data_IF_978143781501
#
_entry.id   IF_978143781501
#
_cell.length_a   1.000
_cell.length_b   1.000
_cell.length_c   1.000
_cell.angle_alpha   90.00
_cell.angle_beta   90.00
_cell.angle_gamma   90.00
#
_symmetry.space_group_name_H-M   'P 1'
#
loop_
_entity.id
_entity.type
_entity.pdbx_description
1 polymer ?
#
# COMPACT_ATOMS: atom_id res chain seq x y z
N UNK A 1 8.30 -2.15 -11.71
CA UNK A 1 9.14 -1.58 -10.15
C UNK A 1 8.85 -0.03 -9.52
N UNK A 2 8.81 0.15 -8.46
CA UNK A 2 9.08 1.50 -8.69
C UNK A 2 9.89 1.76 -7.21
N UNK A 3 10.27 2.87 -7.06
CA UNK A 3 11.41 3.56 -6.00
C UNK A 3 10.64 4.70 -5.26
N UNK A 4 11.10 4.58 -4.11
CA UNK A 4 10.87 5.94 -3.30
C UNK A 4 11.65 6.71 -2.56
N UNK A 5 11.60 7.89 -2.16
CA UNK A 5 12.40 8.20 -0.93
C UNK A 5 11.37 8.80 0.34
N UNK A 6 11.46 8.62 0.84
CA UNK A 6 9.43 9.47 2.20
C UNK A 6 10.31 10.06 2.69
N UNK A 7 9.99 11.29 2.94
CA UNK A 7 10.33 13.06 3.77
C UNK A 7 10.94 12.47 5.13
N UNK A 8 12.46 12.80 5.45
CA UNK A 8 12.99 12.04 6.89
C UNK A 8 12.14 12.38 7.81
N UNK A 9 11.85 13.50 8.04
CA UNK A 9 11.21 14.72 9.56
C UNK A 9 10.96 13.83 10.45
N UNK A 10 10.76 13.61 11.34
CA UNK A 10 10.44 11.68 12.27
C UNK A 10 9.51 12.68 13.22
N UNK A 11 8.80 14.23 12.80
CA UNK A 11 7.60 14.68 13.80
C UNK A 11 6.69 14.89 12.43
N UNK A 12 6.92 14.53 11.31
CA UNK A 12 6.54 14.68 9.88
C UNK A 12 5.34 12.83 10.21
N UNK A 13 5.22 12.75 10.17
CA UNK A 13 4.07 11.34 10.11
C UNK A 13 2.62 11.37 9.56
N UNK A 14 2.14 12.21 9.03
CA UNK A 14 1.12 12.65 8.31
C UNK A 14 1.56 12.86 7.06
N UNK A 15 2.96 13.68 6.77
CA UNK A 15 2.95 13.54 5.59
C UNK A 15 3.28 12.45 4.90
N UNK A 16 4.06 11.58 5.63
CA UNK A 16 5.23 10.46 5.04
C UNK A 16 4.03 9.45 5.06
N UNK A 17 2.81 9.63 5.66
CA UNK A 17 1.51 8.67 5.34
C UNK A 17 0.98 9.25 4.37
N UNK A 18 0.76 10.59 3.95
CA UNK A 18 0.17 11.16 2.84
C UNK A 18 0.70 10.76 1.67
N UNK A 19 2.17 10.88 1.69
CA UNK A 19 3.28 10.64 0.40
C UNK A 19 3.11 8.85 0.00
N UNK A 20 3.15 8.19 1.14
CA UNK A 20 2.75 6.31 1.18
C UNK A 20 1.54 5.91 0.43
N UNK A 21 0.41 6.96 0.88
CA UNK A 21 -0.82 7.09 -0.26
C UNK A 21 -1.58 7.22 -1.09
N UNK A 22 -0.35 8.64 -1.64
CA UNK A 22 -0.47 8.98 -3.21
C UNK A 22 0.48 7.54 -4.10
N UNK A 23 1.74 7.38 -3.20
CA UNK A 23 2.26 6.41 -3.93
C UNK A 23 1.46 5.12 -4.49
N UNK A 24 0.80 4.90 -3.24
CA UNK A 24 0.03 3.69 -3.59
C UNK A 24 -1.44 3.51 -4.92
N UNK A 25 -1.95 4.95 -4.37
CA UNK A 25 -2.82 5.24 -5.50
C UNK A 25 -2.12 5.46 -6.59
N UNK A 26 -1.24 6.09 -7.27
CA UNK A 26 -0.13 5.70 -8.67
C UNK A 26 -0.10 4.96 -8.86
N UNK A 27 0.34 3.78 -7.90
CA UNK A 27 0.50 2.47 -8.30
C UNK A 27 -0.96 1.51 -8.84
N UNK A 28 -1.62 1.70 -7.78
CA UNK A 28 -3.05 1.11 -8.30
C UNK A 28 -3.93 1.70 -9.89
N UNK A 29 -3.19 2.83 -9.78
CA UNK A 29 -4.23 3.62 -11.24
C UNK A 29 -3.19 3.51 -12.30
N UNK A 30 -1.55 2.75 -12.13
CA UNK A 30 -0.94 2.68 -13.30
C UNK A 30 -1.15 0.86 -13.71
N UNK A 31 -1.30 0.58 -12.75
CA UNK A 31 -1.64 -1.05 -12.78
C UNK A 31 -2.59 -1.85 -13.07
N UNK A 32 -3.68 -0.99 -12.72
CA UNK A 32 -4.96 -1.39 -12.83
C UNK A 32 -5.42 -2.98 -11.91
N UNK A 33 -3.66 -2.60 -10.74
CA UNK A 33 -4.61 -3.75 -9.65
C UNK A 33 -4.02 -5.51 -10.39
N UNK A 34 -3.62 -5.82 -11.67
CA UNK A 34 -3.28 -6.85 -11.77
C UNK A 34 -1.75 -6.97 -12.08
N UNK A 35 -0.91 -6.16 -12.13
CA UNK A 35 0.43 -6.72 -12.72
C UNK A 35 1.55 -6.57 -11.12
N UNK A 36 2.42 -7.57 -10.93
CA UNK A 36 3.08 -7.92 -10.05
C UNK A 36 3.63 -6.45 -9.60
N UNK A 37 4.01 -6.20 -8.47
CA UNK A 37 4.47 -4.66 -8.04
C UNK A 37 5.52 -5.07 -6.86
N UNK A 38 6.61 -4.21 -7.12
CA UNK A 38 7.79 -4.37 -5.81
C UNK A 38 8.14 -2.65 -5.95
N UNK A 39 7.96 -2.47 -4.52
CA UNK A 39 8.31 -1.17 -4.19
C UNK A 39 9.18 -1.44 -3.58
N UNK A 40 10.67 -0.49 -3.83
CA UNK A 40 11.90 -0.18 -2.78
C UNK A 40 11.82 1.09 -2.34
N UNK A 41 12.77 1.29 -1.51
CA UNK A 41 12.98 2.77 -1.06
C UNK A 41 13.87 2.87 0.45
N UNK A 42 13.69 4.12 0.93
CA UNK A 42 13.81 4.68 1.90
C UNK A 42 12.75 5.14 2.30
N UNK A 43 12.02 4.67 3.20
CA UNK A 43 10.39 5.19 3.70
C UNK A 43 10.54 5.93 4.76
N UNK A 44 12.01 6.03 5.80
CA UNK A 44 11.89 6.77 6.83
C UNK A 44 10.97 6.72 7.72
N UNK A 45 10.71 5.19 7.96
CA UNK A 45 9.54 5.04 8.67
C UNK A 45 10.20 3.44 9.19
N UNK A 46 9.39 2.88 10.13
CA UNK A 46 9.98 1.98 11.26
C UNK A 46 8.93 0.99 11.30
N UNK A 47 9.05 -0.29 11.61
CA UNK A 47 7.97 -1.39 11.04
C UNK A 47 6.84 -1.42 12.28
N UNK A 48 6.71 -0.25 13.08
CA UNK A 48 5.79 -0.09 13.82
C UNK A 48 5.29 1.48 13.39
N UNK A 49 5.79 2.17 12.35
CA UNK A 49 4.70 2.95 11.80
C UNK A 49 3.60 2.94 10.92
N UNK A 50 2.82 4.17 10.94
CA UNK A 50 1.39 3.96 10.36
C UNK A 50 1.26 3.48 8.72
N UNK A 51 2.91 4.22 8.34
CA UNK A 51 3.38 3.96 6.65
C UNK A 51 3.50 2.55 6.40
N UNK A 52 4.53 1.64 7.69
CA UNK A 52 4.20 0.44 7.62
C UNK A 52 2.96 -0.65 7.48
N UNK A 53 2.18 0.00 8.47
CA UNK A 53 0.60 -1.02 8.81
C UNK A 53 -0.01 -0.06 7.39
N UNK A 54 0.27 1.15 7.32
CA UNK A 54 -0.57 1.32 5.57
C UNK A 54 -0.57 0.38 4.35
N UNK A 55 0.71 0.00 4.22
CA UNK A 55 0.97 -0.63 3.48
C UNK A 55 1.39 -1.94 3.70
N UNK A 56 1.04 -2.82 4.32
CA UNK A 56 1.00 -4.24 5.47
C UNK A 56 -0.78 -4.82 4.80
N UNK A 57 -1.64 -3.62 5.26
CA UNK A 57 -2.78 -3.96 5.79
C UNK A 57 -3.94 -2.75 4.93
N UNK A 58 -3.40 -1.92 4.07
CA UNK A 58 -4.65 -1.41 2.93
C UNK A 58 -5.05 0.10 3.69
N UNK A 59 -4.92 -0.05 5.60
CA UNK A 59 -5.47 1.21 6.08
C UNK A 59 -4.51 0.77 7.53
N UNK A 60 -4.71 1.93 8.33
CA UNK A 60 -3.85 2.51 9.29
C UNK A 60 -5.24 2.22 10.79
N UNK A 61 -4.66 1.67 11.93
CA UNK A 61 -5.74 1.14 12.67
C UNK A 61 -5.83 2.85 13.36
N UNK A 62 -7.53 3.24 13.77
CA UNK A 62 -7.63 4.35 14.18
C UNK A 62 -7.14 4.59 15.66
N UNK A 63 -6.58 3.54 16.83
CA UNK A 63 -5.16 4.23 17.84
C UNK A 63 -4.25 4.41 17.83
N UNK A 64 -3.57 4.26 16.59
CA UNK A 64 -2.07 4.16 16.17
C UNK A 64 -1.64 5.89 16.80
N UNK A 65 -0.16 5.84 17.44
CA UNK A 65 0.26 6.44 17.71
C UNK A 65 0.56 8.20 16.85
N UNK A 66 1.06 6.99 15.59
CA UNK A 66 1.31 8.30 14.55
C UNK A 66 -0.17 9.11 13.79
N UNK A 67 -1.52 8.37 14.11
CA UNK A 67 -2.28 9.45 14.30
C UNK A 67 -2.72 10.27 15.16
N UNK A 68 -1.92 10.35 15.86
CA UNK A 68 -2.47 11.06 17.44
C UNK A 68 -1.54 12.90 17.01
N UNK A 69 -0.63 12.98 16.16
CA UNK A 69 -0.40 14.32 15.04
C UNK A 69 -0.27 14.54 13.77
N UNK A 70 -1.24 15.48 14.18
CA UNK A 70 -2.05 15.84 12.21
C UNK A 70 -1.21 17.53 12.13
N UNK A 71 -0.70 17.74 12.63
CA UNK A 71 0.19 18.94 11.92
C UNK A 71 -0.77 20.02 10.90
N UNK A 72 -0.76 18.88 9.32
CA UNK A 72 -1.27 19.51 7.97
C UNK A 72 -2.08 19.51 8.47
N UNK A 73 -3.19 18.75 9.17
CA UNK A 73 -5.06 18.40 9.20
C UNK A 73 -5.04 17.41 7.71
N UNK A 74 -3.90 16.75 7.40
CA UNK A 74 -3.90 15.82 6.53
C UNK A 74 -5.07 14.32 6.54
N UNK A 75 -4.82 14.22 7.54
CA UNK A 75 -4.98 12.51 7.95
C UNK A 75 -6.65 12.65 8.17
N UNK A 76 -7.41 13.59 8.85
CA UNK A 76 -8.70 14.39 9.11
C UNK A 76 -9.42 14.22 7.93
N UNK A 77 -8.71 14.58 6.74
CA UNK A 77 -9.74 15.29 5.52
C UNK A 77 -9.76 14.25 4.74
N UNK A 78 -8.81 12.63 4.67
CA UNK A 78 -8.60 11.59 3.51
C UNK A 78 -9.22 10.41 3.97
N UNK A 79 -9.79 10.00 3.21
CA UNK A 79 -10.30 8.56 3.63
C UNK A 79 -8.70 7.46 3.03
N UNK A 80 -7.58 7.56 4.10
CA UNK A 80 -6.45 6.84 3.84
C UNK A 80 -6.98 5.14 3.70
N UNK A 81 -7.03 4.64 2.59
CA UNK A 81 -7.71 3.43 2.41
C UNK A 81 -7.04 2.71 0.98
N UNK A 82 -6.78 1.72 0.97
CA UNK A 82 -6.02 0.69 -0.70
C UNK A 82 -5.98 -0.37 -0.49
N UNK A 83 -6.12 -1.38 -1.59
CA UNK A 83 -6.51 -2.81 -1.58
C UNK A 83 -5.30 -3.53 -2.42
N UNK A 84 -4.34 -2.49 -2.36
CA UNK A 84 -2.73 -3.20 -2.82
C UNK A 84 -1.99 -3.99 -1.56
N UNK A 85 -2.62 -4.38 -0.99
CA UNK A 85 -1.76 -5.02 0.58
C UNK A 85 -0.82 -6.12 0.00
N UNK A 86 0.71 -5.13 0.41
CA UNK A 86 2.08 -6.31 -0.02
C UNK A 86 2.88 -6.34 1.72
N UNK A 87 4.12 -7.22 1.02
CA UNK A 87 4.74 -7.63 2.26
C UNK A 87 5.71 -7.30 1.94
N UNK A 88 6.93 -7.59 2.90
CA UNK A 88 8.19 -7.18 2.68
C UNK A 88 9.14 -8.51 2.04
N UNK A 89 9.98 -8.77 1.52
CA UNK A 89 11.13 -9.50 1.80
C UNK A 89 11.61 -9.94 2.60
N UNK A 90 12.38 -9.30 3.47
CA UNK A 90 12.81 -9.77 4.82
C UNK A 90 12.12 -10.18 6.01
N UNK A 91 10.68 -9.68 5.76
CA UNK A 91 10.09 -10.32 7.28
C UNK A 91 9.49 -11.79 6.46
N UNK A 92 9.24 -12.07 5.28
CA UNK A 92 8.56 -13.04 4.65
C UNK A 92 9.70 -14.20 4.43
N UNK A 93 10.79 -13.58 4.20
CA UNK A 93 11.96 -15.08 4.87
C UNK A 93 12.54 -15.00 6.02
N UNK A 94 12.37 -14.54 7.08
CA UNK A 94 13.13 -14.78 8.49
C UNK A 94 11.86 -13.93 9.30
N UNK A 95 10.82 -14.50 9.16
CA UNK A 95 9.81 -13.74 10.02
C UNK A 95 10.21 -12.58 10.88
N UNK A 96 10.64 -11.83 11.18
CA UNK A 96 11.14 -9.98 11.40
C UNK A 96 11.43 -9.66 9.82
N UNK A 97 11.54 -8.40 10.17
CA UNK A 97 12.14 -7.28 9.49
C UNK A 97 13.96 -7.17 9.96
N UNK A 98 15.09 -6.86 8.60
CA UNK A 98 16.41 -6.50 9.40
C UNK A 98 16.73 -5.65 10.55
N UNK A 99 17.50 -6.01 11.67
CA UNK A 99 17.42 -4.80 12.32
C UNK A 99 17.58 -3.56 12.29
N UNK A 100 18.67 -3.41 11.51
CA UNK A 100 18.89 -2.36 10.87
C UNK A 100 19.47 -2.43 10.04
N UNK A 101 18.66 -0.99 8.84
CA UNK A 101 19.03 -0.92 7.58
C UNK A 101 19.51 0.78 7.28
N UNK A 102 19.78 1.66 8.31
CA UNK A 102 20.49 2.58 8.65
C UNK A 102 20.81 2.55 10.05
N UNK A 103 22.30 3.17 9.95
CA UNK A 103 22.76 2.64 11.36
C UNK A 103 24.23 4.13 11.38
N UNK A 104 23.39 4.85 12.22
CA UNK A 104 24.24 6.41 12.88
C UNK A 104 24.41 6.15 14.11
N UNK A 105 25.01 7.19 14.62
CA UNK A 105 25.25 7.87 15.80
C UNK A 105 23.97 8.33 16.58
N UNK A 106 23.21 8.90 16.08
CA UNK A 106 21.92 8.73 16.65
C UNK A 106 20.46 8.41 16.54
N UNK A 107 20.96 7.66 15.47
CA UNK A 107 19.47 6.55 15.40
C UNK A 107 20.42 5.39 14.74
N UNK A 108 19.60 4.11 15.12
CA UNK A 108 19.62 2.47 14.76
C UNK A 108 18.33 1.78 14.12
N UNK A 109 18.16 1.95 12.94
CA UNK A 109 16.75 0.99 12.56
C UNK A 109 16.74 0.99 11.28
N UNK A 110 15.57 0.49 10.77
CA UNK A 110 15.09 -0.26 9.89
C UNK A 110 14.05 0.91 9.26
N UNK A 111 14.74 1.23 8.24
CA UNK A 111 13.63 2.24 7.66
C UNK A 111 13.92 1.87 5.80
N UNK A 112 14.28 0.91 5.63
CA UNK A 112 14.33 1.05 4.54
C UNK A 112 13.91 -0.62 3.66
N UNK A 113 13.35 -1.01 3.04
CA UNK A 113 11.98 -2.13 2.17
C UNK A 113 12.14 -2.37 0.90
N UNK A 114 12.19 -3.68 0.89
CA UNK A 114 11.62 -4.31 -0.55
C UNK A 114 10.07 -5.14 -0.62
N UNK A 115 9.38 -3.78 -0.69
CA UNK A 115 7.90 -4.37 -0.72
C UNK A 115 7.42 -5.32 -1.77
N UNK A 116 6.84 -5.94 -2.26
CA UNK A 116 6.47 -6.44 -2.97
C UNK A 116 4.68 -7.84 -2.87
N UNK A 117 4.07 -7.73 -4.06
CA UNK A 117 2.64 -8.58 -4.24
C UNK A 117 2.87 -9.54 -4.26
N UNK A 118 2.23 -10.10 -2.96
CA UNK A 118 2.71 -11.86 -2.59
C UNK A 118 1.43 -12.56 -3.76
N UNK A 119 0.57 -11.64 -4.05
CA UNK A 119 -0.38 -12.69 -5.09
C UNK A 119 0.35 -13.06 -6.77
N UNK A 120 1.54 -12.60 -7.29
CA UNK A 120 2.38 -12.71 -8.28
C UNK A 120 3.25 -12.77 -7.76
N UNK A 121 4.12 -13.18 -6.95
CA UNK A 121 5.55 -12.86 -6.27
C UNK A 121 5.92 -13.80 -5.18
N UNK A 122 7.32 -14.69 -5.70
CA UNK A 122 7.74 -15.66 -4.33
C UNK A 122 9.09 -14.80 -4.28
N UNK A 123 9.30 -14.29 -2.82
CA UNK A 123 10.45 -13.96 -2.81
C UNK A 123 11.42 -15.59 -2.39
N UNK A 124 12.45 -15.94 -2.81
CA UNK A 124 13.22 -17.00 -3.21
C UNK A 124 14.08 -17.02 -1.91
N UNK A 125 15.20 -15.85 -2.15
CA UNK A 125 16.33 -15.62 -1.29
C UNK A 125 16.66 -13.99 -0.76
N UNK A 126 17.39 -13.32 0.27
CA UNK A 126 17.35 -12.44 0.63
C UNK A 126 19.14 -12.51 1.06
N UNK A 127 19.64 -11.67 0.52
CA UNK A 127 20.74 -11.25 1.65
C UNK A 127 20.86 -10.80 2.66
N UNK A 128 21.78 -12.02 3.60
CA UNK A 128 21.67 -11.73 4.83
C UNK A 128 22.02 -9.73 5.19
N UNK A 129 21.35 -9.18 5.85
CA UNK A 129 21.97 -7.61 6.33
C UNK A 129 22.75 -8.58 7.81
N UNK A 130 23.77 -7.74 8.12
CA UNK A 130 25.00 -7.57 8.90
C UNK A 130 23.83 -7.64 10.06
N UNK A 131 24.67 -8.25 11.23
CA UNK A 131 23.93 -8.70 12.24
C UNK A 131 24.52 -7.78 13.48
N UNK A 132 23.84 -7.61 14.53
CA UNK A 132 24.58 -6.49 15.41
C UNK A 132 25.98 -6.81 16.07
N UNK A 133 26.33 -7.88 16.30
CA UNK A 133 27.28 -8.64 16.04
C UNK A 133 28.33 -8.12 15.64
N UNK A 134 28.23 -7.73 14.27
CA UNK A 134 28.93 -7.59 13.34
C UNK A 134 28.82 -5.45 13.01
N UNK A 135 27.88 -4.96 13.51
CA UNK A 135 28.02 -3.61 12.96
C UNK A 135 28.35 -3.10 14.10
N UNK A 136 28.42 -3.47 15.31
CA UNK A 136 28.50 -3.09 16.55
C UNK A 136 30.08 -2.79 17.16
N UNK A 137 31.12 -3.03 16.43
CA UNK A 137 32.16 -3.18 15.74
C UNK A 137 32.53 -1.61 15.35
N UNK A 138 31.39 -0.79 14.83
CA UNK A 138 31.84 0.71 14.14
C UNK A 138 30.50 1.27 15.17
N UNK A 139 31.08 2.56 15.64
CA UNK A 139 30.40 3.54 16.31
C UNK A 139 28.96 3.81 15.62
N UNK A 140 29.42 3.89 14.21
CA UNK A 140 28.54 4.34 13.30
C UNK A 140 28.76 4.07 11.86
N UNK A 141 27.82 4.37 11.01
CA UNK A 141 28.31 4.34 9.40
C UNK A 141 27.89 5.39 8.81
N UNK A 142 28.54 5.73 7.55
CA UNK A 142 29.60 5.38 7.30
C UNK A 142 30.98 5.20 8.18
N UNK A 143 31.50 4.19 7.50
CA UNK A 143 33.21 3.53 7.50
C UNK A 143 33.82 3.39 6.46
N UNK A 144 35.32 3.08 7.39
CA UNK A 144 36.10 3.10 6.65
C UNK A 144 35.96 1.34 5.40
N UNK A 145 34.83 0.84 5.47
CA UNK A 145 35.01 0.00 4.93
C UNK A 145 33.24 -0.49 4.44
N UNK A 146 32.08 0.24 5.40
CA UNK A 146 31.34 1.07 4.34
C UNK A 146 30.94 2.09 3.43
N UNK A 147 30.76 2.34 2.64
CA UNK A 147 30.52 3.80 2.10
C UNK A 147 29.23 4.72 2.42
N UNK A 148 28.35 3.59 2.54
CA UNK A 148 26.94 4.62 3.68
C UNK A 148 26.39 4.56 4.62
N UNK A 149 25.65 5.40 5.08
CA UNK A 149 25.37 5.29 6.20
C UNK A 149 23.90 4.36 6.70
N UNK A 150 23.45 3.30 5.24
CA UNK A 150 22.46 2.42 5.30
C UNK A 150 23.12 1.41 4.68
N UNK A 151 22.94 0.19 5.42
CA UNK A 151 23.00 -1.11 4.60
C UNK A 151 21.94 -1.79 3.31
N UNK A 152 22.49 -1.97 1.93
CA UNK A 152 22.45 -2.52 1.05
C UNK A 152 20.82 -3.79 1.59
N UNK A 153 19.89 -3.63 1.13
CA UNK A 153 18.81 -4.95 0.98
C UNK A 153 18.99 -5.41 -0.25
N UNK A 154 18.76 -6.52 -0.24
CA UNK A 154 18.52 -7.63 -1.74
C UNK A 154 18.06 -8.99 -1.72
N UNK A 155 16.96 -8.82 -2.75
CA UNK A 155 16.35 -10.06 -2.95
C UNK A 155 16.36 -10.64 -3.74
N UNK A 156 15.86 -12.26 -4.55
CA UNK A 156 15.86 -12.56 -5.25
C UNK A 156 14.01 -13.17 -5.16
N UNK A 157 13.67 -12.76 -6.71
CA UNK A 157 12.45 -12.96 -7.10
C UNK A 157 12.33 -13.90 -7.65
N UNK A 158 10.75 -14.94 -7.25
CA UNK A 158 10.21 -15.37 -8.59
C UNK A 158 8.50 -15.18 -8.90
N UNK A 159 8.44 -15.05 -9.92
CA UNK A 159 6.69 -14.63 -10.69
C UNK A 159 6.21 -16.18 -10.47
N UNK A 160 4.73 -15.81 -10.12
CA UNK A 160 3.87 -16.91 -9.84
C UNK A 160 3.96 -17.27 -11.62
N UNK A 161 3.22 -18.88 -11.52
CA UNK A 161 2.51 -19.25 -12.82
C UNK A 161 1.60 -18.46 -13.19
N UNK A 162 1.07 -17.40 -13.91
CA UNK A 162 -0.18 -17.41 -14.78
C UNK A 162 -0.77 -18.64 -14.75
N UNK A 163 -2.16 -18.91 -14.14
CA UNK A 163 -3.35 -20.07 -14.27
C UNK A 163 -3.29 -19.73 -15.70
N UNK A 164 -3.23 -20.96 -16.50
CA UNK A 164 -3.82 -21.25 -17.70
C UNK A 164 -4.91 -20.44 -18.34
N UNK A 165 -5.35 -19.90 -19.28
CA UNK A 165 -6.87 -19.54 -19.56
C UNK A 165 -7.68 -20.68 -19.70
N UNK A 166 -7.35 -21.89 -19.01
CA UNK A 166 -8.28 -22.61 -19.21
C UNK A 166 -8.90 -23.62 -18.14
N UNK A 167 -8.57 -23.13 -16.69
CA UNK A 167 -9.20 -23.42 -15.52
C UNK A 167 -10.06 -22.93 -14.87
N UNK A 168 -11.01 -21.52 -15.44
CA UNK A 168 -12.16 -20.56 -15.76
C UNK A 168 -13.13 -21.27 -16.28
N UNK A 169 -13.75 -22.27 -15.55
CA UNK A 169 -14.92 -22.95 -15.89
C UNK A 169 -16.07 -22.13 -15.21
N UNK A 170 -16.85 -21.32 -15.66
CA UNK A 170 -17.71 -21.31 -14.62
C UNK A 170 -18.84 -21.64 -14.04
N UNK A 171 -18.52 -21.26 -13.06
CA UNK A 171 -19.39 -22.10 -12.03
C UNK A 171 -21.04 -21.59 -12.71
N UNK A 172 -21.57 -22.76 -13.71
CA UNK A 172 -23.08 -22.24 -13.61
C UNK A 172 -23.81 -22.51 -12.46
N UNK A 173 -24.30 -21.81 -12.01
CA UNK A 173 -25.55 -21.93 -10.83
C UNK A 173 -26.37 -22.94 -11.34
N UNK A 174 -26.24 -24.30 -10.58
CA UNK A 174 -27.21 -25.28 -11.58
C UNK A 174 -28.58 -24.42 -10.02
N UNK A 175 -29.80 -23.74 -10.61
CA UNK A 175 -30.71 -23.60 -10.63
C UNK A 175 -31.81 -25.31 -10.48
N UNK A 176 -31.65 -25.87 -9.51
CA UNK A 176 -32.68 -26.81 -9.52
C UNK A 176 -34.41 -26.55 -9.77
N UNK A 177 -34.62 -26.24 -11.14
CA UNK A 177 -35.79 -26.32 -11.49
C UNK A 177 -36.90 -27.77 -11.05
N UNK A 178 -37.42 -27.51 -9.16
CA UNK A 178 -38.17 -28.50 -8.93
C UNK A 178 -39.58 -28.37 -9.52
N UNK A 179 -39.75 -28.88 -10.31
CA UNK A 179 -41.12 -29.09 -10.99
C UNK A 179 -42.54 -29.81 -9.89
N UNK A 180 -43.18 -28.78 -9.15
CA UNK A 180 -44.11 -29.07 -8.87
C UNK A 180 -45.35 -28.82 -9.53
N UNK A 181 -46.43 -29.86 -9.44
CA UNK A 181 -47.81 -29.53 -10.30
C UNK A 181 -48.75 -28.58 -9.76
N UNK A 182 -49.22 -28.05 -10.70
CA UNK A 182 -50.97 -27.88 -10.37
C UNK A 182 -51.49 -26.97 -9.08
N UNK A 183 -51.84 -25.78 -9.68
CA UNK A 183 -53.03 -25.08 -8.42
C UNK A 183 -53.44 -23.98 -9.23
N UNK A 184 -54.74 -23.67 -10.12
CA UNK A 184 -55.10 -22.58 -10.31
C UNK A 184 -56.09 -22.05 -9.43
N UNK A 185 -55.84 -20.56 -9.19
CA UNK A 185 -56.87 -19.38 -8.99
C UNK A 185 -56.68 -18.02 -9.64
N UNK A 186 -57.29 -17.38 -9.58
CA UNK A 186 -57.57 -16.33 -10.22
C UNK A 186 -57.49 -15.10 -9.14
N UNK A 187 -56.97 -13.92 -9.77
CA UNK A 187 -57.74 -12.69 -9.34
C UNK A 187 -56.77 -11.62 -10.15
N UNK A 188 -57.54 -10.29 -10.96
CA UNK A 188 -57.83 -9.05 -11.14
C UNK A 188 -56.59 -8.38 -10.50
N UNK A 189 -56.15 -7.32 -11.52
CA UNK A 189 -55.89 -5.83 -11.37
C UNK A 189 -54.91 -5.39 -11.40
N UNK A 190 -54.37 -4.55 -13.11
CA UNK A 190 -54.65 -3.11 -13.44
C UNK A 190 -53.98 -2.40 -12.95
N UNK A 191 -53.84 -1.23 -13.75
CA UNK A 191 -52.91 -0.26 -14.42
C UNK A 191 -51.69 0.60 -13.84
N UNK A 192 -51.21 0.91 -15.27
CA UNK A 192 -50.00 1.90 -15.43
C UNK A 192 -50.44 3.22 -14.83
N UNK A 193 -49.66 3.65 -15.02
CA UNK A 193 -49.24 5.82 -15.64
C UNK A 193 -48.02 6.28 -15.31
N UNK A 194 -47.33 7.07 -16.30
CA UNK A 194 -46.30 7.86 -16.17
C UNK A 194 -46.27 9.22 -15.68
N UNK A 195 -45.57 9.50 -15.59
CA UNK A 195 -44.91 10.88 -16.08
C UNK A 195 -43.67 11.81 -15.13
N UNK A 196 -42.80 12.43 -15.64
CA UNK A 196 -41.80 13.78 -16.20
C UNK A 196 -42.39 15.25 -15.59
N UNK A 197 -41.23 15.49 -15.14
CA UNK A 197 -40.24 16.47 -15.57
C UNK A 197 -39.36 17.12 -14.91
N UNK A 198 -38.76 18.43 -15.36
CA UNK A 198 -37.51 18.56 -14.96
C UNK A 198 -36.97 20.09 -14.01
N UNK A 199 -35.93 20.28 -13.88
CA UNK A 199 -35.34 21.65 -13.36
C UNK A 199 -34.07 21.61 -12.53
N UNK A 200 -32.85 22.26 -12.47
CA UNK A 200 -32.80 23.32 -13.51
C UNK A 200 -31.24 23.52 -13.07
N UNK A 201 -30.52 24.59 -14.00
CA UNK A 201 -29.21 24.78 -14.13
C UNK A 201 -28.20 25.27 -13.10
N UNK A 202 -27.31 25.35 -13.43
CA UNK A 202 -25.68 25.56 -12.46
C UNK A 202 -24.73 25.72 -12.34
N UNK A 203 -24.16 25.72 -13.87
CA UNK A 203 -22.87 26.16 -14.40
C UNK A 203 -22.13 27.82 -13.52
N UNK A 204 -20.83 27.56 -13.38
CA UNK A 204 -19.74 28.84 -13.27
C UNK A 204 -18.39 28.33 -12.18
N UNK A 205 -17.52 27.64 -13.09
CA UNK A 205 -16.31 28.24 -13.52
C UNK A 205 -15.33 29.18 -12.34
N UNK A 206 -14.29 28.35 -12.59
CA UNK A 206 -12.81 29.07 -12.80
C UNK A 206 -12.78 30.16 -11.73
N UNK A 207 -11.39 29.84 -10.73
CA UNK A 207 -10.46 31.12 -9.86
C UNK A 207 -9.40 30.42 -9.38
N UNK A 208 -8.92 30.22 -11.03
CA UNK A 208 -7.16 30.02 -10.07
C UNK A 208 -6.49 31.22 -10.13
N UNK A 209 -5.29 30.75 -9.58
CA UNK A 209 -3.91 31.44 -9.29
C UNK A 209 -3.19 32.09 -8.14
N UNK A 210 -2.11 31.81 -7.27
CA UNK A 210 -0.87 31.79 -8.01
C UNK A 210 0.18 31.08 -6.73
N UNK A 211 0.99 30.08 -6.93
CA UNK A 211 2.21 29.85 -6.53
C UNK A 211 2.89 30.52 -5.07
N UNK A 212 3.61 29.76 -4.05
CA UNK A 212 4.73 30.10 -3.58
C UNK A 212 5.56 28.91 -3.62
N UNK A 213 6.76 29.23 -3.81
CA UNK A 213 8.15 28.48 -4.22
C UNK A 213 8.92 28.74 -3.19
N UNK A 214 9.92 28.47 -2.47
CA UNK A 214 11.07 28.48 -1.27
C UNK A 214 10.74 27.46 -0.09
N UNK A 215 11.42 26.75 0.53
CA UNK A 215 12.95 26.51 0.87
C UNK A 215 13.05 25.32 0.60
N UNK A 216 14.92 25.16 0.42
CA UNK A 216 15.34 24.25 0.38
C UNK A 216 15.06 22.67 1.19
#
# INVERSE_FOLDING_TARGET
VVNTHILCDPAAADVKLFQAHLLLKAIQGTTGGRLPILVCGDFNSTPDSAVYEYFRRGQVRPDHDDLKKDPCGIMRNLSLRHNTCMVTAYETCTHKEATFTNYTEDFKGTLDYIWFSPENLSVLAISQVDDESQLSQESALPSSTRPSDHVSLVATFMFHDTPTEQEQVPRRSILMASHAHSGMAHHMGQHYVHSTGPGGDGMYAMGGMPYAQQYL
#
